data_IF_543884250067
#
_entry.id   IF_543884250067
#
_cell.length_a   1.000
_cell.length_b   1.000
_cell.length_c   1.000
_cell.angle_alpha   90.00
_cell.angle_beta   90.00
_cell.angle_gamma   90.00
#
_symmetry.space_group_name_H-M   'P 1'
#
loop_
_entity.id
_entity.type
_entity.pdbx_description
1 polymer ?
#
# COMPACT_ATOMS: atom_id res chain seq x y z
N UNK A 1 28.27 -2.09 21.43
CA UNK A 1 27.04 -1.70 21.89
C UNK A 1 26.50 -3.08 22.51
N UNK A 2 26.03 -3.34 23.67
CA UNK A 2 25.66 -4.69 24.40
C UNK A 2 24.67 -5.13 23.75
N UNK A 3 23.74 -6.12 23.91
CA UNK A 3 22.70 -6.44 23.12
C UNK A 3 21.80 -6.47 23.15
N UNK A 4 21.66 -5.76 25.16
CA UNK A 4 20.28 -5.16 25.53
C UNK A 4 19.90 -3.07 24.62
N UNK A 5 21.35 -2.82 24.76
CA UNK A 5 21.13 -1.61 23.92
C UNK A 5 21.05 -1.71 22.46
N UNK A 6 21.16 -2.58 21.99
CA UNK A 6 20.97 -2.56 20.29
C UNK A 6 18.99 -3.00 20.12
N UNK A 7 19.01 -3.81 21.49
CA UNK A 7 17.39 -4.34 21.53
C UNK A 7 16.44 -2.58 21.60
N UNK A 8 16.99 -2.07 22.78
CA UNK A 8 16.58 -0.94 23.25
C UNK A 8 16.33 -0.05 21.89
N UNK A 9 17.54 0.36 20.98
CA UNK A 9 17.20 1.20 19.75
C UNK A 9 16.39 0.74 18.34
N UNK A 10 16.18 -0.42 18.61
CA UNK A 10 14.92 -1.03 17.80
C UNK A 10 13.93 -1.04 17.97
N UNK A 11 13.27 -0.89 19.35
CA UNK A 11 12.18 -0.50 19.93
C UNK A 11 12.09 1.13 19.73
N UNK A 12 12.75 2.12 20.24
CA UNK A 12 12.82 3.69 19.33
C UNK A 12 12.50 3.56 18.29
N UNK A 13 12.62 2.71 17.39
CA UNK A 13 12.83 2.75 15.47
C UNK A 13 11.23 2.86 15.29
N UNK A 14 11.06 1.22 15.82
CA UNK A 14 9.95 0.29 15.87
C UNK A 14 8.50 1.63 16.21
N UNK A 15 8.58 2.38 17.48
CA UNK A 15 7.88 2.79 17.90
C UNK A 15 7.56 4.32 17.09
N UNK A 16 8.09 4.55 16.44
CA UNK A 16 8.58 6.03 15.35
C UNK A 16 8.25 5.36 14.35
N UNK A 17 8.19 4.20 13.98
CA UNK A 17 7.71 4.08 12.67
C UNK A 17 6.29 3.91 12.24
N UNK A 18 5.82 2.98 13.57
CA UNK A 18 4.05 2.80 13.70
C UNK A 18 3.57 3.99 13.87
N UNK A 19 4.36 5.26 14.65
CA UNK A 19 3.34 6.28 14.76
C UNK A 19 3.57 7.22 13.71
N UNK A 20 4.81 7.30 13.24
CA UNK A 20 4.38 7.84 11.59
C UNK A 20 3.40 7.15 10.50
N UNK A 21 2.91 6.10 10.55
CA UNK A 21 1.53 5.55 9.57
C UNK A 21 0.56 5.62 10.08
N UNK A 22 0.50 6.78 11.39
CA UNK A 22 -0.54 7.49 11.83
C UNK A 22 -0.83 9.26 12.32
N UNK A 23 0.40 10.02 11.98
CA UNK A 23 0.69 10.98 12.06
C UNK A 23 -0.09 11.93 11.23
N UNK A 24 -0.40 11.35 9.55
CA UNK A 24 -1.46 12.29 8.82
C UNK A 24 -2.79 12.40 9.29
N UNK A 25 -3.30 11.44 9.93
CA UNK A 25 -4.69 11.47 10.46
C UNK A 25 -4.90 11.64 11.89
N UNK A 26 -3.50 11.62 12.79
CA UNK A 26 -3.60 11.76 14.32
C UNK A 26 -2.44 12.34 14.28
N UNK A 27 -2.82 13.86 14.85
CA UNK A 27 -1.60 14.96 15.47
C UNK A 27 -1.34 14.50 16.76
N UNK A 28 -1.69 13.45 17.46
CA UNK A 28 -1.00 13.13 18.77
C UNK A 28 -0.11 12.32 18.34
N UNK A 29 -0.19 11.29 17.49
CA UNK A 29 0.49 10.21 16.77
C UNK A 29 1.85 11.18 16.33
N UNK A 30 1.54 11.98 15.48
CA UNK A 30 2.45 12.65 14.87
C UNK A 30 3.18 13.80 15.92
N UNK A 31 2.73 14.68 16.95
CA UNK A 31 3.67 14.86 18.35
C UNK A 31 4.20 13.67 18.90
N UNK A 32 3.86 12.51 19.39
CA UNK A 32 4.97 11.52 19.36
C UNK A 32 5.68 10.80 19.06
N UNK A 33 5.91 10.62 17.49
CA UNK A 33 6.76 10.26 16.39
C UNK A 33 7.82 11.89 16.66
N UNK A 34 7.43 12.91 16.39
CA UNK A 34 8.70 13.61 16.54
C UNK A 34 9.06 13.77 18.29
N UNK A 35 8.48 14.00 19.16
CA UNK A 35 9.10 13.43 20.53
C UNK A 35 9.97 12.51 20.70
N UNK A 36 9.79 11.30 20.31
CA UNK A 36 10.52 10.12 20.57
C UNK A 36 12.35 10.52 19.54
N UNK A 37 11.86 10.90 18.24
CA UNK A 37 13.13 11.57 17.59
C UNK A 37 13.80 12.47 18.38
N UNK A 38 13.08 13.61 18.92
CA UNK A 38 13.49 14.37 19.82
C UNK A 38 14.41 14.01 20.80
N UNK A 39 13.80 13.40 21.60
CA UNK A 39 14.56 12.79 22.71
C UNK A 39 15.56 11.78 22.25
N UNK A 40 16.16 11.66 21.22
CA UNK A 40 17.20 10.48 20.88
C UNK A 40 17.03 9.06 21.20
N UNK A 41 15.65 8.78 21.13
CA UNK A 41 15.32 7.29 21.25
C UNK A 41 14.82 6.61 19.99
N UNK A 42 15.46 6.86 19.00
CA UNK A 42 15.28 6.24 17.68
C UNK A 42 17.01 6.27 17.37
N UNK A 43 17.29 5.06 17.10
CA UNK A 43 18.86 5.26 16.09
C UNK A 43 18.53 6.00 14.37
N UNK A 44 19.05 6.85 14.36
CA UNK A 44 18.78 7.52 13.21
C UNK A 44 19.15 7.06 11.46
N UNK A 45 20.43 6.71 11.54
CA UNK A 45 20.62 5.79 10.87
C UNK A 45 20.01 4.54 10.69
N UNK A 46 19.51 3.77 11.34
CA UNK A 46 18.33 2.63 11.43
C UNK A 46 17.10 2.86 11.34
N UNK A 47 16.41 4.14 11.74
CA UNK A 47 14.90 4.91 11.25
C UNK A 47 15.20 5.25 9.80
N UNK A 48 16.22 6.05 9.51
CA UNK A 48 16.14 6.43 7.88
C UNK A 48 16.10 4.74 7.23
N UNK A 49 17.15 3.77 7.22
CA UNK A 49 16.92 2.69 6.50
C UNK A 49 15.74 2.05 6.79
N UNK A 50 14.34 2.17 7.81
CA UNK A 50 13.52 1.01 8.29
C UNK A 50 12.65 2.01 7.64
N UNK A 51 12.47 3.57 7.46
CA UNK A 51 11.44 4.11 6.83
C UNK A 51 11.60 4.37 5.42
N UNK A 52 12.59 4.53 4.74
CA UNK A 52 13.19 3.81 3.48
C UNK A 52 12.32 2.49 3.13
N UNK A 53 12.44 1.69 3.87
CA UNK A 53 12.20 0.30 3.38
C UNK A 53 10.74 0.09 3.30
N UNK A 54 10.22 0.51 4.53
CA UNK A 54 8.59 0.97 4.49
C UNK A 54 7.77 2.11 3.91
N UNK A 55 8.99 2.85 3.23
CA UNK A 55 8.00 3.85 2.22
C UNK A 55 7.30 5.17 3.24
N UNK A 56 7.94 4.88 4.39
CA UNK A 56 7.54 6.54 5.51
C UNK A 56 8.22 7.67 4.97
N UNK A 57 9.59 7.64 4.48
CA UNK A 57 10.29 9.05 4.35
C UNK A 57 9.64 10.12 4.26
N UNK A 58 8.67 10.10 2.98
CA UNK A 58 7.98 11.25 3.15
C UNK A 58 6.69 11.74 4.67
N UNK A 59 6.24 10.86 5.39
CA UNK A 59 5.82 11.34 6.59
C UNK A 59 6.63 11.58 7.49
N UNK A 60 8.07 10.62 7.46
CA UNK A 60 9.00 11.34 8.50
C UNK A 60 9.26 13.03 8.45
N UNK A 61 9.23 13.20 6.85
CA UNK A 61 9.95 14.48 6.78
C UNK A 61 8.45 15.41 6.84
N UNK A 62 7.16 15.02 6.74
CA UNK A 62 6.21 15.65 7.35
C UNK A 62 6.16 15.87 8.84
N UNK A 63 6.34 14.69 9.83
CA UNK A 63 6.59 14.64 11.36
C UNK A 63 7.64 15.92 11.49
N UNK A 64 8.50 16.01 10.71
CA UNK A 64 10.21 17.07 11.07
C UNK A 64 9.76 18.33 10.86
N UNK A 65 8.27 18.81 9.55
CA UNK A 65 7.99 19.88 9.18
C UNK A 65 7.09 20.48 9.99
N UNK A 66 5.46 19.73 10.71
CA UNK A 66 4.93 19.98 11.60
C UNK A 66 5.24 20.70 13.11
N UNK A 67 5.96 20.22 12.99
CA UNK A 67 5.87 20.69 14.89
C UNK A 67 7.04 22.00 14.80
N UNK A 68 6.40 22.79 15.45
CA UNK A 68 7.17 24.25 16.60
C UNK A 68 8.01 23.56 17.52
N UNK A 69 9.14 23.70 17.19
CA UNK A 69 9.68 22.94 18.61
C UNK A 69 10.35 23.77 19.48
N UNK A 70 10.35 24.84 19.63
CA UNK A 70 10.89 25.40 21.01
C UNK A 70 12.38 25.15 21.25
N UNK A 71 12.65 24.50 20.46
CA UNK A 71 14.23 23.95 20.84
C UNK A 71 15.22 23.46 19.53
N UNK A 72 16.45 23.05 19.80
CA UNK A 72 17.46 22.46 18.78
C UNK A 72 16.68 20.91 17.71
N UNK A 73 16.83 21.37 16.71
CA UNK A 73 16.31 20.34 15.08
C UNK A 73 17.17 18.97 15.97
N UNK A 74 16.43 17.68 16.24
CA UNK A 74 16.84 16.42 16.01
C UNK A 74 17.51 15.50 15.27
N UNK A 75 17.83 16.27 14.04
CA UNK A 75 18.02 15.86 13.09
C UNK A 75 19.22 16.70 12.44
N UNK A 76 20.33 16.83 11.71
CA UNK A 76 21.14 17.55 11.52
C UNK A 76 20.94 17.81 10.51
N UNK A 77 21.01 19.45 10.24
CA UNK A 77 20.70 20.45 8.67
C UNK A 77 20.35 19.36 7.17
N UNK A 78 21.73 18.62 7.11
CA UNK A 78 21.75 18.04 6.05
C UNK A 78 20.25 17.04 6.01
N UNK A 79 19.93 16.17 6.62
CA UNK A 79 19.06 15.20 6.89
C UNK A 79 17.94 16.02 6.71
N UNK A 80 17.96 17.02 7.50
CA UNK A 80 16.51 17.84 7.19
C UNK A 80 15.92 18.32 6.00
N UNK A 81 16.79 18.53 5.43
CA UNK A 81 16.71 19.16 3.59
C UNK A 81 16.64 18.35 2.77
N UNK A 82 17.21 16.83 2.91
CA UNK A 82 17.01 15.61 2.22
C UNK A 82 15.75 14.79 2.63
N UNK A 83 14.88 14.94 3.84
CA UNK A 83 13.49 14.45 4.24
C UNK A 83 12.85 16.10 3.68
N UNK A 84 12.55 16.83 4.07
CA UNK A 84 11.85 17.74 3.30
C UNK A 84 11.88 18.10 1.87
N UNK A 85 12.85 17.45 1.16
CA UNK A 85 12.82 17.41 -0.34
C UNK A 85 12.17 15.85 -0.97
N UNK A 86 12.23 14.60 0.09
CA UNK A 86 11.39 13.84 -0.31
C UNK A 86 10.17 13.77 0.03
N UNK A 87 9.75 14.85 0.86
CA UNK A 87 8.37 14.93 1.37
C UNK A 87 7.65 15.32 -0.50
N UNK A 88 8.20 16.73 -0.62
CA UNK A 88 8.33 17.86 -1.63
C UNK A 88 7.86 16.98 -2.71
N UNK A 89 9.33 15.94 -2.96
CA UNK A 89 9.63 14.92 -4.33
C UNK A 89 7.65 14.40 -4.14
N UNK A 90 7.50 13.70 -3.05
CA UNK A 90 6.31 12.56 -3.16
C UNK A 90 5.19 13.73 -3.45
N UNK A 91 4.71 14.93 -3.16
CA UNK A 91 3.50 15.53 -3.56
C UNK A 91 3.76 15.82 -4.69
N UNK A 92 4.59 15.94 -5.43
CA UNK A 92 4.76 16.34 -6.83
C UNK A 92 4.45 15.10 -7.13
N UNK A 93 4.56 13.76 -7.33
CA UNK A 93 4.57 12.56 -7.90
C UNK A 93 3.50 12.86 -7.43
N UNK A 94 2.37 12.45 -6.17
CA UNK A 94 1.47 12.26 -5.83
C UNK A 94 0.40 12.84 -6.75
N UNK A 95 0.73 14.49 -6.54
CA UNK A 95 -0.21 15.78 -7.48
C UNK A 95 -0.27 15.21 -9.01
N UNK A 96 0.61 14.68 -9.61
CA UNK A 96 0.74 14.13 -11.27
C UNK A 96 -0.15 13.28 -11.09
N UNK A 97 0.15 11.73 -11.12
CA UNK A 97 0.07 10.45 -11.02
C UNK A 97 -1.89 10.46 -10.53
N UNK A 98 -1.94 11.43 -9.76
CA UNK A 98 -3.33 11.62 -9.09
C UNK A 98 -4.05 12.79 -10.43
N UNK A 99 -3.91 13.53 -11.27
CA UNK A 99 -4.24 14.22 -12.19
C UNK A 99 -4.28 13.36 -13.49
N UNK A 100 -3.48 12.18 -13.58
CA UNK A 100 -3.26 11.03 -14.69
C UNK A 100 -4.31 9.86 -14.48
N UNK A 101 -4.59 9.82 -13.17
CA UNK A 101 -5.55 8.63 -12.54
C UNK A 101 -7.16 9.33 -13.11
N UNK A 102 -7.68 11.06 -12.68
CA UNK A 102 -8.76 11.07 -13.23
C UNK A 102 -8.69 11.61 -14.67
N UNK A 103 -7.72 11.89 -15.39
CA UNK A 103 -7.24 11.93 -16.84
C UNK A 103 -7.67 10.67 -17.52
N UNK A 104 -7.25 9.19 -17.25
CA UNK A 104 -7.07 7.79 -17.87
C UNK A 104 -9.06 7.17 -17.38
N UNK A 105 -9.41 8.00 -16.14
CA UNK A 105 -10.42 7.24 -15.60
C UNK A 105 -12.05 7.80 -16.25
N UNK A 106 -11.45 9.39 -16.58
CA UNK A 106 -12.46 9.70 -17.49
C UNK A 106 -12.62 9.00 -19.05
N UNK A 107 -11.55 9.13 -19.45
CA UNK A 107 -10.94 8.21 -20.97
C UNK A 107 -11.59 6.90 -21.01
N UNK A 108 -11.49 6.47 -20.09
CA UNK A 108 -12.27 4.89 -19.65
C UNK A 108 -13.79 5.11 -19.62
N UNK A 109 -14.06 6.00 -18.99
CA UNK A 109 -15.60 6.04 -18.82
C UNK A 109 -16.77 6.96 -20.57
N UNK A 110 -15.43 7.94 -20.91
CA UNK A 110 -16.20 7.83 -22.74
C UNK A 110 -16.27 6.68 -23.58
N UNK A 111 -15.10 5.98 -23.25
CA UNK A 111 -14.91 4.66 -24.32
C UNK A 111 -16.03 3.30 -23.66
N UNK A 112 -16.60 3.37 -22.99
CA UNK A 112 -17.61 3.02 -22.29
C UNK A 112 -16.95 1.60 -20.90
N UNK A 113 -15.72 2.18 -20.71
CA UNK A 113 -14.94 1.04 -19.75
C UNK A 113 -15.40 1.58 -18.58
N UNK A 114 -16.23 1.04 -17.81
CA UNK A 114 -16.06 1.01 -15.85
C UNK A 114 -14.73 0.78 -15.14
N UNK A 115 -14.67 1.86 -14.53
CA UNK A 115 -12.81 1.95 -13.93
C UNK A 115 -13.19 2.81 -12.66
N UNK A 116 -12.88 2.39 -11.63
CA UNK A 116 -12.60 2.64 -10.31
C UNK A 116 -11.08 3.17 -9.83
N UNK A 117 -10.55 4.46 -9.52
CA UNK A 117 -9.14 4.55 -9.06
C UNK A 117 -9.50 3.90 -7.46
N UNK A 118 -8.05 3.26 -7.16
CA UNK A 118 -8.28 2.77 -5.77
C UNK A 118 -6.66 2.68 -5.37
N UNK A 119 -6.51 1.88 -4.11
CA UNK A 119 -5.04 2.29 -3.52
C UNK A 119 -4.46 3.74 -3.24
N UNK A 120 -3.43 3.98 -4.04
CA UNK A 120 -2.75 5.62 -3.32
C UNK A 120 -3.60 6.74 -3.90
N UNK A 121 -4.42 6.57 -5.06
CA UNK A 121 -4.99 7.22 -5.85
C UNK A 121 -6.17 7.56 -4.75
N UNK A 122 -7.19 6.50 -4.10
CA UNK A 122 -8.55 6.80 -3.26
C UNK A 122 -7.83 7.11 -1.83
N UNK A 123 -6.91 6.58 -1.56
CA UNK A 123 -6.69 6.23 -0.23
C UNK A 123 -5.97 7.56 0.26
N UNK A 124 -4.96 8.81 -0.42
CA UNK A 124 -4.31 9.72 -0.55
C UNK A 124 -5.58 10.93 -0.01
N UNK A 125 -6.56 11.27 -0.19
CA UNK A 125 -7.21 11.87 0.12
C UNK A 125 -8.59 11.22 1.64
N UNK A 126 -8.82 10.08 1.43
CA UNK A 126 -9.68 9.30 2.41
C UNK A 126 -8.71 8.90 3.83
N UNK A 127 -7.57 8.86 3.46
CA UNK A 127 -6.83 8.56 5.07
C UNK A 127 -5.96 9.37 5.43
N UNK A 128 -5.22 10.06 4.36
CA UNK A 128 -3.96 11.04 4.67
C UNK A 128 -4.02 11.98 4.35
N UNK A 129 -5.24 12.88 4.45
CA UNK A 129 -5.52 13.75 4.02
C UNK A 129 -5.45 14.86 2.94
N UNK A 130 -4.65 14.32 1.87
CA UNK A 130 -4.08 14.98 0.70
C UNK A 130 -2.70 15.46 1.09
N UNK A 131 -2.12 15.01 1.83
CA UNK A 131 -0.91 15.77 2.49
C UNK A 131 -0.08 15.40 1.88
N UNK A 132 0.28 14.33 1.06
CA UNK A 132 0.90 13.93 -0.17
C UNK A 132 2.14 12.71 0.82
N UNK A 133 1.88 12.48 1.76
CA UNK A 133 2.92 11.87 3.15
C UNK A 133 2.95 10.53 2.65
N UNK A 134 1.46 9.65 1.94
CA UNK A 134 1.72 8.38 1.51
C UNK A 134 2.50 8.39 0.20
N UNK A 135 3.60 7.05 0.22
CA UNK A 135 4.57 7.14 -0.79
C UNK A 135 3.89 6.57 -2.07
N UNK A 136 3.57 7.04 -3.44
CA UNK A 136 2.73 7.06 -4.79
C UNK A 136 3.66 6.83 -5.54
N UNK A 137 3.93 5.33 -6.32
CA UNK A 137 4.92 5.42 -7.62
C UNK A 137 4.02 4.86 -8.84
N UNK A 138 3.06 4.44 -8.47
CA UNK A 138 2.03 4.38 -9.71
C UNK A 138 0.40 4.70 -9.15
N UNK A 139 -0.25 4.76 -10.49
CA UNK A 139 -1.90 4.91 -10.34
C UNK A 139 -2.59 3.82 -10.60
N UNK A 140 -3.55 3.10 -9.62
CA UNK A 140 -3.84 1.65 -9.65
C UNK A 140 -5.15 2.05 -9.79
N UNK A 141 -6.00 1.76 -10.99
CA UNK A 141 -7.26 1.12 -11.42
C UNK A 141 -7.54 -0.23 -11.23
N UNK A 142 -8.92 -0.24 -10.96
CA UNK A 142 -9.70 -1.62 -11.13
C UNK A 142 -10.50 -1.43 -12.44
N UNK A 143 -10.33 -2.66 -13.45
CA UNK A 143 -11.96 -2.90 -14.52
C UNK A 143 -12.22 -3.83 -14.21
N UNK A 144 -13.65 -4.25 -15.17
CA UNK A 144 -13.42 -5.89 -15.44
C UNK A 144 -12.74 -6.53 -16.50
N UNK A 145 -12.92 -7.85 -15.96
CA UNK A 145 -11.29 -8.53 -16.67
C UNK A 145 -12.06 -8.32 -18.52
N UNK A 146 -13.41 -8.22 -18.65
CA UNK A 146 -13.84 -8.50 -19.83
C UNK A 146 -13.48 -7.03 -20.97
N UNK A 147 -13.22 -6.18 -19.87
CA UNK A 147 -12.72 -4.77 -20.82
C UNK A 147 -11.40 -4.63 -20.83
N UNK A 148 -10.29 -5.23 -20.73
CA UNK A 148 -8.81 -5.29 -20.80
C UNK A 148 -8.18 -4.73 -22.53
N UNK A 149 -8.97 -5.85 -23.15
CA UNK A 149 -8.74 -4.94 -24.20
C UNK A 149 -9.23 -3.59 -24.59
N UNK A 150 -9.84 -3.46 -24.44
CA UNK A 150 -10.55 -2.08 -24.51
C UNK A 150 -10.25 -0.26 -23.81
N UNK A 151 -9.13 -1.34 -22.68
CA UNK A 151 -8.46 -0.16 -21.82
C UNK A 151 -6.94 -0.18 -22.50
N UNK A 152 -6.39 -1.37 -22.92
CA UNK A 152 -5.12 -1.21 -23.58
C UNK A 152 -5.00 -0.26 -24.72
N UNK A 153 -6.60 -0.25 -25.65
CA UNK A 153 -6.81 0.68 -26.64
C UNK A 153 -6.75 1.85 -25.98
N UNK A 154 -7.63 2.34 -25.12
CA UNK A 154 -7.46 3.64 -24.60
C UNK A 154 -6.29 4.27 -24.28
N UNK A 155 -5.15 3.27 -23.11
CA UNK A 155 -4.30 3.39 -22.70
C UNK A 155 -3.12 4.02 -24.27
N UNK A 156 -3.10 3.42 -25.34
CA UNK A 156 -2.57 3.45 -26.12
C UNK A 156 -2.85 4.88 -27.07
N UNK A 157 -4.01 4.92 -27.33
CA UNK A 157 -4.36 6.06 -27.36
C UNK A 157 -3.84 7.76 -27.10
N UNK A 158 -4.12 7.11 -25.04
CA UNK A 158 -3.32 8.70 -24.45
C UNK A 158 -1.81 8.27 -24.29
N UNK A 159 -1.48 8.05 -25.03
CA UNK A 159 0.19 7.71 -25.57
C UNK A 159 1.03 6.74 -24.15
N UNK A 160 0.25 5.95 -23.54
CA UNK A 160 0.95 5.22 -22.85
C UNK A 160 1.31 3.58 -23.79
N UNK A 161 2.42 3.32 -22.93
CA UNK A 161 3.21 2.14 -23.62
C UNK A 161 3.70 0.93 -22.46
N UNK A 162 3.81 -0.32 -23.14
CA UNK A 162 3.79 -1.47 -22.10
C UNK A 162 5.65 -1.43 -21.97
N UNK A 163 6.59 -1.75 -21.01
CA UNK A 163 8.03 -1.69 -21.17
C UNK A 163 8.73 -1.65 -20.00
N UNK A 164 10.16 -1.20 -20.23
CA UNK A 164 10.93 -1.09 -18.96
C UNK A 164 11.74 0.59 -19.27
N UNK A 165 11.27 1.50 -18.20
CA UNK A 165 12.22 2.75 -17.93
C UNK A 165 13.64 2.43 -18.07
N UNK A 166 14.24 3.06 -18.81
CA UNK A 166 15.71 3.58 -19.00
C UNK A 166 15.75 4.77 -18.52
N UNK A 167 15.98 5.09 -16.93
CA UNK A 167 16.49 6.29 -16.72
C UNK A 167 17.62 7.34 -17.33
N UNK A 168 18.47 6.60 -18.15
CA UNK A 168 19.60 7.15 -18.92
C UNK A 168 19.31 8.17 -19.83
N UNK A 169 18.93 6.92 -20.72
CA UNK A 169 18.65 7.02 -22.10
C UNK A 169 17.05 7.74 -21.88
N UNK A 170 16.67 8.13 -20.96
CA UNK A 170 14.74 8.75 -20.75
C UNK A 170 14.12 8.33 -22.03
N UNK A 171 13.52 7.07 -22.18
CA UNK A 171 12.98 6.23 -22.78
C UNK A 171 12.66 5.05 -22.42
N UNK A 172 11.61 4.77 -22.91
CA UNK A 172 10.72 3.18 -22.84
C UNK A 172 11.19 2.10 -23.38
N UNK A 173 11.78 1.11 -23.11
CA UNK A 173 12.45 0.23 -23.45
C UNK A 173 11.35 -1.20 -23.60
N UNK A 174 11.44 -2.07 -24.98
CA UNK A 174 10.19 -3.51 -24.92
C UNK A 174 10.37 -4.03 -23.41
N UNK A 175 9.07 -4.38 -23.11
CA UNK A 175 9.23 -4.96 -22.06
C UNK A 175 9.14 -6.63 -22.49
N UNK A 176 10.36 -7.36 -21.47
CA UNK A 176 11.05 -8.75 -21.71
C UNK A 176 10.13 -9.52 -21.69
N UNK A 177 10.32 -10.91 -22.90
CA UNK A 177 9.41 -12.13 -22.66
C UNK A 177 9.30 -12.53 -21.70
N UNK A 178 9.86 -12.80 -20.68
CA UNK A 178 10.22 -13.87 -19.14
C UNK A 178 9.07 -12.70 -18.15
N UNK A 179 8.90 -11.43 -18.63
CA UNK A 179 8.15 -10.10 -17.97
C UNK A 179 6.50 -10.39 -18.39
N UNK A 180 6.58 -10.21 -19.98
CA UNK A 180 5.31 -10.98 -20.74
C UNK A 180 4.59 -12.25 -20.14
N UNK A 181 5.58 -13.16 -19.65
CA UNK A 181 5.39 -14.54 -19.50
C UNK A 181 4.37 -14.17 -17.88
N UNK A 182 5.03 -13.69 -17.53
CA UNK A 182 4.26 -13.68 -15.93
C UNK A 182 2.77 -12.97 -15.81
N UNK A 183 2.67 -11.90 -17.04
CA UNK A 183 1.17 -10.85 -17.07
C UNK A 183 0.19 -12.34 -17.87
N UNK A 184 1.00 -13.33 -18.61
CA UNK A 184 -0.23 -14.32 -19.37
C UNK A 184 -0.42 -15.29 -18.49
N UNK A 185 0.51 -15.90 -17.07
CA UNK A 185 0.13 -16.62 -16.06
C UNK A 185 -0.71 -16.04 -14.94
N UNK A 186 -0.24 -14.90 -14.94
CA UNK A 186 -1.16 -14.18 -13.96
C UNK A 186 -1.83 -12.76 -14.33
N UNK A 187 -3.48 -13.54 -14.90
CA UNK A 187 -4.12 -12.32 -15.84
C UNK A 187 -4.63 -11.32 -15.02
N UNK A 188 -4.61 -11.26 -13.39
CA UNK A 188 -4.87 -10.42 -12.67
C UNK A 188 -4.79 -8.86 -12.83
N UNK A 189 -3.58 -8.62 -13.44
CA UNK A 189 -3.50 -7.33 -13.82
C UNK A 189 -2.97 -7.24 -15.48
N UNK A 190 -3.46 -6.28 -16.21
CA UNK A 190 -2.75 -6.02 -17.47
C UNK A 190 -1.35 -5.77 -16.98
N UNK A 191 -0.32 -5.62 -18.39
CA UNK A 191 1.13 -5.07 -17.92
C UNK A 191 0.70 -3.33 -17.88
N UNK A 192 1.55 -3.27 -17.14
CA UNK A 192 1.56 -2.02 -16.24
C UNK A 192 2.19 -0.56 -17.43
N UNK A 193 1.65 0.21 -17.50
CA UNK A 193 1.08 1.33 -18.54
C UNK A 193 1.89 2.38 -18.50
N UNK A 194 3.15 2.86 -19.37
CA UNK A 194 4.15 3.98 -18.47
C UNK A 194 4.08 5.08 -19.32
N UNK A 195 4.53 6.21 -19.55
CA UNK A 195 4.14 7.52 -20.50
C UNK A 195 5.58 8.13 -19.76
N UNK A 196 6.12 8.52 -20.52
CA UNK A 196 6.83 9.51 -20.13
C UNK A 196 6.80 10.90 -19.84
N UNK A 197 7.53 11.81 -18.39
CA UNK A 197 7.56 12.54 -17.92
C UNK A 197 7.69 13.90 -18.88
N UNK A 198 7.06 14.56 -19.49
CA UNK A 198 8.21 16.29 -20.32
C UNK A 198 8.89 16.55 -19.81
N UNK A 199 8.98 17.18 -18.67
CA UNK A 199 10.13 17.86 -18.01
C UNK A 199 11.12 16.85 -17.58
N UNK A 200 11.42 15.28 -18.13
CA UNK A 200 12.55 14.56 -17.58
C UNK A 200 12.06 14.05 -16.30
N UNK A 201 10.97 14.02 -15.62
CA UNK A 201 10.77 14.01 -14.06
C UNK A 201 10.55 12.55 -13.85
N UNK A 202 10.51 11.57 -14.97
CA UNK A 202 10.96 9.90 -15.00
C UNK A 202 9.51 9.45 -15.83
N UNK A 203 8.61 8.48 -15.13
CA UNK A 203 7.20 8.06 -16.07
C UNK A 203 6.39 7.91 -14.93
N UNK A 204 5.41 8.35 -15.80
CA UNK A 204 3.73 7.75 -14.99
C UNK A 204 3.62 6.58 -15.36
N UNK A 205 3.10 5.83 -14.12
CA UNK A 205 2.63 4.50 -14.48
C UNK A 205 1.22 4.53 -14.14
N UNK A 206 0.90 3.86 -15.07
CA UNK A 206 -0.74 3.27 -14.52
C UNK A 206 -0.85 1.61 -14.59
N UNK A 207 -1.17 1.13 -13.34
CA UNK A 207 -1.33 -0.27 -13.28
C UNK A 207 -2.67 -0.44 -13.19
N UNK A 208 -3.55 -1.31 -14.18
CA UNK A 208 -4.89 -1.83 -14.35
C UNK A 208 -4.83 -3.36 -13.25
N UNK A 209 -5.48 -3.58 -12.32
CA UNK A 209 -6.00 -4.53 -11.80
C UNK A 209 -7.65 -4.99 -12.16
N UNK A 210 -7.83 -6.19 -12.54
CA UNK A 210 -9.39 -6.52 -13.06
C UNK A 210 -9.51 -8.07 -11.76
N UNK A 211 -9.02 -7.62 -10.97
CA UNK A 211 -9.70 -9.04 -9.36
C UNK A 211 -9.17 -8.39 -7.88
N UNK A 212 -10.25 -8.38 -7.22
CA UNK A 212 -10.09 -8.00 -6.23
C UNK A 212 -8.89 -8.98 -5.21
N UNK A 213 -8.85 -10.50 -5.65
CA UNK A 213 -7.89 -11.10 -5.07
C UNK A 213 -6.75 -11.88 -6.15
N UNK A 214 -6.58 -12.68 -7.13
CA UNK A 214 -6.04 -13.09 -8.03
C UNK A 214 -6.21 -14.38 -8.80
N UNK A 215 -5.80 -14.46 -9.87
CA UNK A 215 -6.12 -15.56 -11.12
C UNK A 215 -6.11 -17.14 -10.32
N UNK A 216 -5.48 -17.58 -9.52
CA UNK A 216 -5.35 -18.82 -9.06
C UNK A 216 -5.98 -18.37 -7.37
N UNK A 217 -6.73 -17.81 -6.95
CA UNK A 217 -7.11 -17.22 -5.65
C UNK A 217 -8.07 -18.92 -5.46
N UNK A 218 -8.00 -19.65 -4.23
CA UNK A 218 -9.09 -20.51 -4.04
C UNK A 218 -10.30 -19.30 -3.43
N UNK A 219 -10.39 -17.82 -3.06
CA UNK A 219 -11.33 -16.82 -3.09
C UNK A 219 -11.48 -16.49 -4.27
N UNK A 220 -12.56 -16.70 -4.89
CA UNK A 220 -12.88 -15.73 -5.98
C UNK A 220 -14.69 -14.87 -5.92
N UNK A 221 -13.81 -13.69 -6.53
CA UNK A 221 -15.05 -12.48 -5.79
C UNK A 221 -15.70 -11.98 -7.15
N UNK A 222 -16.59 -12.56 -8.09
CA UNK A 222 -17.55 -11.82 -8.84
C UNK A 222 -17.05 -10.10 -9.00
N UNK A 223 -16.17 -9.73 -10.48
CA UNK A 223 -16.13 -8.98 -10.55
C UNK A 223 -17.22 -7.51 -10.63
N UNK A 224 -18.42 -8.72 -11.36
CA UNK A 224 -19.61 -7.60 -11.68
C UNK A 224 -19.91 -7.16 -10.60
N UNK A 225 -19.85 -7.81 -9.18
CA UNK A 225 -20.49 -7.53 -7.89
C UNK A 225 -20.04 -6.32 -7.57
N UNK A 226 -18.50 -6.56 -7.38
CA UNK A 226 -17.34 -5.29 -7.35
C UNK A 226 -17.37 -4.10 -8.12
N UNK A 227 -17.99 -4.03 -9.06
CA UNK A 227 -18.09 -2.67 -9.97
C UNK A 227 -19.52 -2.62 -10.50
N UNK A 228 -20.72 -3.36 -9.45
CA UNK A 228 -21.86 -2.75 -10.17
C UNK A 228 -22.04 -1.61 -9.78
N UNK A 229 -22.10 -1.49 -8.14
CA UNK A 229 -21.90 0.20 -8.02
C UNK A 229 -20.17 0.97 -7.57
N UNK A 230 -20.17 2.07 -7.70
CA UNK A 230 -18.94 2.91 -7.46
C UNK A 230 -19.12 4.38 -6.97
N UNK A 231 -18.13 4.29 -6.10
CA UNK A 231 -18.36 5.81 -5.34
C UNK A 231 -17.44 6.63 -6.17
N UNK A 232 -17.60 7.71 -5.84
CA UNK A 232 -16.79 9.29 -5.84
C UNK A 232 -15.84 9.68 -4.89
N UNK A 233 -14.48 9.74 -5.36
CA UNK A 233 -13.74 10.09 -4.76
C UNK A 233 -13.54 11.83 -5.00
N UNK A 234 -13.14 12.69 -3.96
CA UNK A 234 -12.53 13.82 -4.53
C UNK A 234 -11.22 13.91 -4.36
N UNK A 235 -10.85 14.40 -5.02
CA UNK A 235 -8.64 14.60 -5.40
C UNK A 235 -8.72 15.71 -5.38
N UNK A 236 -7.20 16.00 -4.97
CA UNK A 236 -6.72 17.31 -4.97
C UNK A 236 -7.32 18.45 -4.71
N UNK A 237 -7.47 17.87 -3.37
CA UNK A 237 -8.69 18.88 -2.00
C UNK A 237 -9.90 19.50 -2.72
N UNK A 238 -10.53 18.79 -3.72
CA UNK A 238 -11.63 19.21 -4.83
C UNK A 238 -11.76 19.52 -5.89
N UNK A 239 -10.35 19.68 -6.40
CA UNK A 239 -10.25 20.32 -7.97
C UNK A 239 -10.84 19.45 -8.55
N UNK A 240 -10.82 18.29 -8.55
CA UNK A 240 -11.20 16.66 -9.83
C UNK A 240 -11.84 16.32 -8.58
N UNK A 241 -12.84 14.75 -9.04
CA UNK A 241 -13.11 14.00 -9.07
C UNK A 241 -13.03 12.45 -9.65
N UNK A 242 -12.73 11.28 -9.19
CA UNK A 242 -12.74 10.57 -10.15
C UNK A 242 -13.61 9.21 -9.41
N UNK A 243 -14.42 8.13 -9.85
CA UNK A 243 -15.12 6.97 -9.68
C UNK A 243 -14.17 6.00 -9.11
N UNK A 244 -14.51 5.39 -7.77
CA UNK A 244 -13.56 4.79 -6.39
C UNK A 244 -14.42 3.71 -6.28
N UNK A 245 -13.82 2.61 -5.80
CA UNK A 245 -14.79 1.18 -5.29
C UNK A 245 -15.87 2.06 -4.30
N UNK A 246 -16.59 1.25 -3.62
CA UNK A 246 -17.41 1.38 -2.68
C UNK A 246 -16.72 0.93 -1.30
N UNK A 247 -17.17 1.89 -0.16
CA UNK A 247 -16.33 1.82 0.55
C UNK A 247 -15.73 0.04 0.94
N UNK A 248 -16.90 -0.64 1.36
CA UNK A 248 -16.63 -1.91 1.56
C UNK A 248 -15.42 -2.79 0.61
N UNK A 249 -15.52 -2.70 -0.74
CA UNK A 249 -14.91 -3.11 -1.70
C UNK A 249 -13.46 -2.57 -1.97
N UNK A 250 -13.31 -1.02 -1.73
CA UNK A 250 -11.76 -0.53 -1.13
C UNK A 250 -11.18 -1.20 -0.27
N UNK A 251 -12.20 -1.20 1.32
CA UNK A 251 -11.39 -1.96 1.90
C UNK A 251 -10.67 -3.66 2.02
N UNK A 252 -11.51 -4.22 1.41
CA UNK A 252 -11.25 -5.53 1.00
C UNK A 252 -10.26 -5.98 0.03
N UNK A 253 -10.39 -5.19 -0.90
CA UNK A 253 -9.92 -5.04 -2.00
C UNK A 253 -7.83 -4.47 -1.20
N UNK A 254 -7.32 -3.37 -0.50
CA UNK A 254 -6.67 -2.78 0.12
C UNK A 254 -6.01 -3.72 0.68
N UNK A 255 -7.52 -4.90 2.10
CA UNK A 255 -6.57 -5.82 2.79
C UNK A 255 -5.95 -6.92 2.28
N UNK A 256 -6.75 -7.62 0.93
CA UNK A 256 -6.82 -8.74 0.18
C UNK A 256 -5.51 -8.64 -0.50
N UNK A 257 -5.27 -7.76 -1.23
CA UNK A 257 -3.85 -7.20 -1.95
C UNK A 257 -2.77 -7.14 -0.59
N UNK A 258 -2.68 -6.67 0.38
CA UNK A 258 -1.97 -7.21 1.46
C UNK A 258 -1.51 -8.19 1.91
N UNK A 259 -2.58 -9.17 2.36
CA UNK A 259 -2.39 -10.11 2.48
C UNK A 259 -1.67 -11.31 1.22
N UNK A 260 -2.12 -11.28 -0.30
CA UNK A 260 -1.44 -11.79 -1.25
C UNK A 260 0.17 -11.42 -1.22
N UNK A 261 0.68 -9.65 -0.81
CA UNK A 261 1.75 -9.38 -0.50
C UNK A 261 2.60 -10.01 0.29
N UNK A 262 1.95 -10.39 1.48
CA UNK A 262 2.75 -10.34 2.91
C UNK A 262 2.67 -12.50 3.00
N UNK A 263 1.86 -12.64 2.29
CA UNK A 263 1.55 -14.75 2.28
C UNK A 263 2.10 -15.50 1.85
N UNK A 264 2.98 -14.64 0.62
CA UNK A 264 4.10 -15.67 -1.01
C UNK A 264 5.08 -14.96 -0.17
N UNK A 265 5.93 -16.46 -0.28
CA UNK A 265 7.34 -16.13 0.08
C UNK A 265 7.84 -15.04 -0.58
N UNK A 266 7.79 -15.38 -2.25
CA UNK A 266 8.15 -14.46 -3.74
C UNK A 266 8.03 -13.45 -3.55
N UNK A 267 6.86 -12.49 -2.98
CA UNK A 267 6.71 -11.18 -2.87
C UNK A 267 6.98 -10.32 -1.48
N UNK A 268 7.12 -11.51 -0.47
CA UNK A 268 8.09 -11.43 1.06
C UNK A 268 9.40 -11.06 0.82
N UNK A 269 10.15 -11.99 0.13
CA UNK A 269 11.26 -12.13 -0.80
C UNK A 269 11.81 -10.95 -1.34
N UNK A 270 10.99 -10.33 -2.04
CA UNK A 270 10.99 -9.10 -3.24
C UNK A 270 11.04 -7.45 -2.05
N UNK A 271 10.54 -7.73 -0.31
CA UNK A 271 10.51 -6.79 0.07
C UNK A 271 8.62 -6.18 -0.26
N UNK A 272 8.10 -6.83 -0.33
CA UNK A 272 6.78 -6.48 -0.60
C UNK A 272 5.73 -6.04 0.76
N UNK A 273 5.75 -6.74 1.56
CA UNK A 273 5.55 -7.05 3.19
C UNK A 273 6.08 -5.03 3.40
N UNK A 274 5.34 -4.47 3.69
CA UNK A 274 5.69 -2.80 4.22
C UNK A 274 4.93 -2.57 5.23
N UNK A 275 5.10 -1.71 6.48
CA UNK A 275 4.42 -1.33 7.22
C UNK A 275 3.14 -0.63 7.08
N UNK A 276 3.53 0.31 5.98
CA UNK A 276 2.76 1.06 5.70
C UNK A 276 1.07 0.73 5.19
N UNK A 277 0.91 -0.41 4.96
CA UNK A 277 0.00 -1.62 3.78
C UNK A 277 -0.95 -1.71 4.93
N UNK A 278 -0.12 -2.07 6.03
CA UNK A 278 -1.34 -2.59 7.18
C UNK A 278 -1.55 -0.82 7.66
N UNK A 279 -1.27 0.02 7.52
CA UNK A 279 -1.60 1.27 7.99
C UNK A 279 -2.61 1.76 6.82
N UNK A 280 -2.32 1.58 5.95
CA UNK A 280 -4.02 1.54 4.41
C UNK A 280 -4.96 1.07 5.09
N UNK A 281 -4.98 -0.16 5.55
CA UNK A 281 -5.94 -0.87 6.17
C UNK A 281 -7.08 -0.48 7.57
N UNK A 282 -5.86 0.08 8.23
CA UNK A 282 -6.51 0.69 9.74
C UNK A 282 -6.99 2.08 9.23
N UNK A 283 -6.13 2.53 8.46
CA UNK A 283 -6.81 4.01 7.80
C UNK A 283 -8.29 4.08 7.43
N UNK A 284 -8.07 3.36 6.25
CA UNK A 284 -9.75 3.11 5.71
C UNK A 284 -11.11 2.38 7.26
N UNK A 285 -10.03 1.74 7.51
CA UNK A 285 -10.78 0.95 8.79
C UNK A 285 -11.46 2.43 9.62
N UNK A 286 -10.43 3.47 10.35
CA UNK A 286 -11.26 4.26 11.26
C UNK A 286 -11.59 5.14 10.38
N UNK A 287 -11.40 5.42 8.94
CA UNK A 287 -12.53 7.11 8.02
C UNK A 287 -14.20 6.19 8.03
N UNK A 288 -14.07 5.31 7.81
CA UNK A 288 -15.18 4.30 7.56
C UNK A 288 -15.66 3.19 8.21
N UNK A 289 -15.48 3.68 9.81
CA UNK A 289 -15.86 2.21 10.68
C UNK A 289 -17.31 1.64 10.60
N UNK A 290 -18.29 2.23 10.74
CA UNK A 290 -19.56 2.34 11.34
C UNK A 290 -20.25 1.32 9.97
N UNK A 291 -19.85 2.12 8.37
CA UNK A 291 -19.98 1.46 7.16
C UNK A 291 -19.54 -0.15 7.29
N UNK A 292 -18.05 0.12 7.55
CA UNK A 292 -17.11 -1.16 6.99
C UNK A 292 -18.00 -2.11 8.19
N UNK A 293 -18.44 -1.94 9.24
CA UNK A 293 -19.01 -3.19 10.09
C UNK A 293 -19.66 -3.60 10.19
N UNK A 294 -21.08 -2.80 9.37
CA UNK A 294 -21.98 -3.05 8.65
C UNK A 294 -22.42 -4.18 7.38
N UNK A 295 -21.21 -3.78 6.70
CA UNK A 295 -21.30 -4.23 5.23
C UNK A 295 -20.18 -5.48 4.71
N UNK A 296 -19.05 -5.72 5.50
CA UNK A 296 -17.64 -5.74 5.23
C UNK A 296 -18.14 -7.11 5.77
N UNK A 297 -18.83 -7.86 7.09
CA UNK A 297 -18.98 -9.77 7.37
C UNK A 297 -20.19 -9.67 6.88
N UNK A 298 -21.18 -9.02 5.66
CA UNK A 298 -22.23 -10.05 5.03
C UNK A 298 -21.08 -10.45 3.55
N UNK A 299 -20.36 -9.75 2.77
CA UNK A 299 -19.55 -9.67 1.88
C UNK A 299 -18.45 -10.75 2.26
N UNK A 300 -17.80 -10.50 3.40
CA UNK A 300 -16.76 -11.80 3.84
C UNK A 300 -17.40 -13.15 3.87
N UNK A 301 -18.21 -13.60 4.39
CA UNK A 301 -18.93 -15.08 4.33
C UNK A 301 -19.62 -15.61 3.48
N UNK A 302 -20.24 -14.30 2.47
CA UNK A 302 -20.32 -14.51 1.08
C UNK A 302 -19.37 -15.15 0.21
N UNK A 303 -18.35 -14.73 0.15
CA UNK A 303 -17.10 -15.41 -0.39
C UNK A 303 -15.88 -15.97 0.16
N UNK A 304 -16.40 -16.80 1.47
CA UNK A 304 -15.46 -17.41 2.43
C UNK A 304 -14.18 -16.02 2.42
N UNK A 305 -14.07 -15.30 2.32
CA UNK A 305 -13.07 -14.42 2.84
C UNK A 305 -12.63 -14.52 4.38
N UNK A 306 -12.95 -15.17 5.16
CA UNK A 306 -12.62 -14.93 6.83
C UNK A 306 -11.20 -15.17 6.94
N UNK A 307 -10.63 -16.31 6.19
CA UNK A 307 -8.93 -16.49 6.73
C UNK A 307 -8.14 -15.87 6.29
N UNK A 308 -8.16 -15.04 4.93
CA UNK A 308 -6.99 -14.07 4.72
C UNK A 308 -7.78 -12.39 5.21
N UNK A 309 -8.77 -12.36 5.63
CA UNK A 309 -9.39 -10.90 6.09
C UNK A 309 -8.75 -11.06 7.75
N UNK A 310 -9.03 -12.57 8.35
CA UNK A 310 -8.84 -12.52 9.51
C UNK A 310 -6.83 -12.69 9.95
N UNK A 311 -6.42 -12.97 9.02
CA UNK A 311 -4.95 -12.78 8.88
C UNK A 311 -4.67 -11.13 8.80
N UNK A 312 -4.94 -10.66 7.80
CA UNK A 312 -4.79 -8.96 7.48
C UNK A 312 -5.03 -8.09 9.04
N UNK A 313 -6.32 -8.53 9.52
CA UNK A 313 -7.04 -7.97 10.98
C UNK A 313 -6.47 -8.75 11.75
N UNK A 314 -5.50 -9.79 12.34
CA UNK A 314 -5.01 -9.91 13.20
C UNK A 314 -3.86 -9.46 13.38
N UNK A 315 -2.48 -9.51 12.27
CA UNK A 315 -1.70 -8.82 12.36
C UNK A 315 -1.88 -7.80 12.10
N UNK A 316 -2.68 -6.62 12.24
CA UNK A 316 -2.79 -5.05 12.14
C UNK A 316 -3.53 -4.68 13.58
N UNK A 317 -4.19 -5.58 14.29
CA UNK A 317 -4.40 -5.51 15.93
C UNK A 317 -2.94 -5.71 16.27
N UNK A 318 -2.20 -6.95 16.34
CA UNK A 318 -1.16 -6.53 16.74
C UNK A 318 -0.13 -5.51 16.75
N UNK A 319 0.04 -5.15 15.51
CA UNK A 319 0.74 -4.00 14.92
C UNK A 319 0.81 -2.51 15.89
N UNK A 320 -0.95 -2.36 15.90
CA UNK A 320 -1.35 -0.91 15.95
C UNK A 320 -1.51 -1.00 17.29
N UNK A 321 -2.12 -2.26 18.27
CA UNK A 321 -2.89 -2.18 19.37
C UNK A 321 -4.21 -2.39 19.45
N UNK A 322 -5.05 -2.71 18.17
CA UNK A 322 -6.46 -1.97 17.68
C UNK A 322 -7.38 -3.71 18.38
N UNK A 323 -8.66 -3.51 17.84
CA UNK A 323 -9.73 -4.66 17.71
C UNK A 323 -10.42 -4.69 16.64
N UNK A 324 -9.50 -4.91 14.99
CA UNK A 324 -10.18 -4.77 13.95
C UNK A 324 -11.07 -6.07 13.90
N UNK A 325 -9.99 -7.40 14.56
CA UNK A 325 -10.55 -8.70 14.15
C UNK A 325 -12.34 -8.56 14.99
N UNK A 326 -12.45 -8.41 16.28
CA UNK A 326 -13.33 -8.38 16.83
C UNK A 326 -14.41 -7.62 16.42
N UNK A 327 -14.25 -6.59 15.81
CA UNK A 327 -14.85 -5.42 15.49
C UNK A 327 -15.73 -6.14 13.92
N UNK A 328 -14.88 -6.81 13.38
CA UNK A 328 -15.67 -7.31 11.75
C UNK A 328 -16.11 -8.98 12.46
N UNK A 329 -16.10 -9.31 13.35
CA UNK A 329 -17.00 -10.57 13.98
C UNK A 329 -15.97 -11.94 12.89
N UNK A 330 -14.79 -11.53 13.30
CA UNK A 330 -13.69 -12.63 12.75
C UNK A 330 -13.05 -13.42 13.87
N UNK A 331 -13.29 -12.96 14.93
CA UNK A 331 -12.76 -14.15 15.96
C UNK A 331 -12.99 -15.58 15.49
N UNK A 332 -11.49 -16.28 15.89
CA UNK A 332 -11.63 -17.39 15.86
C UNK A 332 -11.39 -18.16 14.10
N UNK A 333 -11.65 -17.34 13.37
CA UNK A 333 -11.62 -17.49 11.99
C UNK A 333 -10.32 -18.12 11.68
N UNK A 334 -9.15 -17.37 12.26
CA UNK A 334 -7.92 -17.57 12.39
C UNK A 334 -6.96 -17.91 13.87
N UNK A 335 -6.44 -19.02 13.50
CA UNK A 335 -5.92 -19.07 15.21
C UNK A 335 -4.60 -18.69 14.65
N UNK A 336 -3.40 -19.01 15.95
CA UNK A 336 -2.12 -18.44 15.85
C UNK A 336 -1.67 -19.49 14.71
N UNK A 337 -1.93 -20.81 14.55
CA UNK A 337 -0.95 -21.61 13.48
C UNK A 337 -1.39 -20.88 11.94
N UNK A 338 -2.96 -20.63 11.87
CA UNK A 338 -2.78 -19.83 10.70
C UNK A 338 -2.03 -18.40 10.29
N UNK A 339 -2.29 -17.53 11.73
CA UNK A 339 -1.58 -16.34 11.61
C UNK A 339 0.01 -16.46 11.11
N UNK A 340 0.40 -17.54 11.32
CA UNK A 340 1.86 -18.01 11.27
C UNK A 340 1.98 -18.83 9.98
N UNK A 341 0.94 -18.74 9.14
CA UNK A 341 1.44 -19.12 8.35
C UNK A 341 1.68 -18.45 6.61
N UNK A 342 1.87 -19.40 5.10
CA UNK A 342 2.69 -18.80 4.16
C UNK A 342 2.68 -19.33 2.75
N UNK A 343 2.67 -19.35 2.11
CA UNK A 343 3.06 -20.42 1.00
C UNK A 343 3.87 -19.83 -0.43
N UNK A 344 4.97 -20.85 -0.57
CA UNK A 344 5.80 -21.10 -1.12
C UNK A 344 5.77 -21.45 -2.59
N UNK A 345 6.60 -21.40 -3.55
CA UNK A 345 6.83 -21.52 -5.16
C UNK A 345 6.32 -23.00 -5.52
N UNK A 346 4.86 -22.97 -6.04
CA UNK A 346 4.45 -24.33 -6.16
C UNK A 346 3.17 -24.78 -5.31
N UNK A 347 2.96 -23.74 -4.58
CA UNK A 347 1.80 -23.74 -3.47
C UNK A 347 2.14 -24.89 -1.91
N UNK A 348 3.70 -24.82 -2.44
CA UNK A 348 4.20 -25.15 -1.08
C UNK A 348 3.31 -24.33 0.45
N UNK A 349 2.87 -25.27 1.47
CA UNK A 349 2.66 -24.75 2.91
C UNK A 349 4.11 -24.32 3.84
N UNK A 350 4.08 -22.91 3.94
CA UNK A 350 5.10 -23.00 5.37
C UNK A 350 4.03 -21.94 6.33
N UNK A 351 5.54 -22.16 6.92
CA UNK A 351 4.98 -21.48 8.69
C UNK A 351 6.44 -20.35 8.90
N UNK A 352 5.98 -19.27 9.33
CA UNK A 352 7.07 -18.60 9.69
C UNK A 352 6.84 -18.23 11.28
N UNK A 353 8.24 -17.80 11.95
CA UNK A 353 8.16 -17.57 13.28
C UNK A 353 8.29 -16.46 13.89
N UNK A 354 7.66 -16.05 14.97
CA UNK A 354 7.96 -14.78 15.56
C UNK A 354 6.84 -13.75 15.46
N UNK A 355 6.63 -12.50 15.73
CA UNK A 355 5.89 -11.59 15.31
C UNK A 355 5.88 -10.87 13.84
N UNK A 356 5.06 -10.19 13.48
CA UNK A 356 4.95 -9.32 12.69
C UNK A 356 5.54 -8.18 13.09
N UNK A 357 6.18 -7.71 13.81
CA UNK A 357 7.40 -6.50 13.96
C UNK A 357 8.63 -7.10 13.87
N UNK A 358 8.79 -8.29 14.62
CA UNK A 358 10.39 -8.93 13.79
C UNK A 358 10.62 -9.54 12.73
N UNK A 359 9.41 -9.82 12.21
CA UNK A 359 8.99 -9.62 10.67
C UNK A 359 9.25 -8.37 9.61
N UNK A 360 8.67 -7.55 10.11
CA UNK A 360 8.91 -6.29 8.93
C UNK A 360 10.27 -5.34 9.73
N UNK A 361 10.89 -5.08 10.32
CA UNK A 361 12.00 -4.89 11.42
C UNK A 361 13.58 -5.79 10.27
N UNK A 362 13.17 -7.00 10.21
CA UNK A 362 14.61 -7.84 9.44
C UNK A 362 14.89 -7.66 7.77
N UNK A 363 15.65 -7.38 8.10
CA UNK A 363 16.67 -6.68 6.71
C UNK A 363 16.14 -7.73 5.52
N UNK A 364 16.34 -9.21 5.87
CA UNK A 364 15.52 -10.56 5.39
C UNK A 364 14.11 -11.34 5.70
N UNK A 365 13.33 -11.22 5.80
CA UNK A 365 12.17 -11.60 6.31
C UNK A 365 12.17 -13.29 5.93
N UNK A 366 12.52 -13.25 4.74
CA UNK A 366 12.44 -14.80 4.11
C UNK A 366 13.26 -15.67 5.11
N UNK A 367 14.32 -15.48 5.89
CA UNK A 367 14.61 -16.78 6.83
C UNK A 367 14.09 -16.60 7.67
N UNK A 368 12.58 -16.12 7.86
CA UNK A 368 11.65 -16.94 8.86
C UNK A 368 11.05 -17.79 8.07
N UNK A 369 10.93 -18.11 7.15
CA UNK A 369 9.80 -19.04 6.78
C UNK A 369 10.68 -20.63 6.78
N UNK A 370 9.72 -21.66 6.87
CA UNK A 370 10.37 -22.95 6.85
C UNK A 370 8.74 -23.21 6.71
N UNK A 371 9.57 -24.75 6.16
CA UNK A 371 8.61 -25.71 5.76
C UNK A 371 7.36 -26.23 6.67
N UNK A 372 6.04 -26.39 6.34
CA UNK A 372 5.33 -26.95 7.50
C UNK A 372 5.42 -28.13 7.55
N UNK A 373 5.60 -28.61 9.22
CA UNK A 373 5.71 -29.99 9.52
C UNK A 373 4.21 -30.62 9.47
#
# INVERSE_FOLDING_TARGET
MTESESRSALDGVWEVLVALCRAAADPAACAAAAKLIGEGRADLPVLLEQAARHRLLPALGYVLAAEDRGGPDPVPPQLRGELLGALLANRRRVDRLTRTAAEVAARLAEAGVRAAVTKGVALEPTVYGGLGVRKMMDADLMIHPRDRARTAEVMTELGFGNGVYDWRAHRIDDLPAAARAVYRLSPDHLPHFLRLEPDRGGTLVVDFANSVTWSASRWQVPMEQVLDRLDTVSLLGGELCAPTLAPAWLFLFTALHLFRESWFLTTVSAGKDMLYKFADVLGLWNAQRELLRTEVPAIVREHALEPPLAWVTGHTDRVFGTDLTGSLGLDGAAGDTWLARGEGPGGKELTWTGTMRDRLLRRDPATLFQEAS
#
